data_IF_635832772644
#
_entry.id   IF_635832772644
#
_cell.length_a   1.000
_cell.length_b   1.000
_cell.length_c   1.000
_cell.angle_alpha   90.00
_cell.angle_beta   90.00
_cell.angle_gamma   90.00
#
_symmetry.space_group_name_H-M   'P 1'
#
loop_
_entity.id
_entity.type
_entity.pdbx_description
1 polymer ?
#
# COMPACT_ATOMS: atom_id res chain seq x y z
N UNK A 1 -23.87 -6.82 -27.09
CA UNK A 1 -23.29 -7.84 -26.74
C UNK A 1 -24.19 -9.21 -26.36
N UNK A 2 -23.71 -10.45 -26.64
CA UNK A 2 -24.28 -11.44 -26.17
C UNK A 2 -24.25 -11.81 -24.91
N UNK A 3 -25.09 -13.19 -24.05
CA UNK A 3 -24.71 -13.39 -23.07
C UNK A 3 -23.45 -13.59 -22.33
N UNK A 4 -22.89 -14.79 -23.68
CA UNK A 4 -21.14 -15.35 -23.17
C UNK A 4 -20.35 -14.26 -23.10
N UNK A 5 -20.31 -13.11 -23.95
CA UNK A 5 -19.42 -12.24 -23.59
C UNK A 5 -19.84 -11.05 -22.56
N UNK A 6 -21.09 -11.04 -21.92
CA UNK A 6 -21.53 -10.80 -20.39
C UNK A 6 -21.02 -10.88 -19.30
N UNK A 7 -21.05 -12.83 -19.66
CA UNK A 7 -20.53 -13.47 -18.65
C UNK A 7 -19.26 -13.61 -18.06
N UNK A 8 -18.24 -13.24 -19.73
CA UNK A 8 -16.91 -12.95 -19.67
C UNK A 8 -16.44 -11.88 -18.93
N UNK A 9 -17.00 -10.69 -18.98
CA UNK A 9 -17.05 -9.66 -18.24
C UNK A 9 -16.60 -9.58 -16.95
N UNK A 10 -18.09 -10.20 -16.71
CA UNK A 10 -18.34 -10.34 -15.08
C UNK A 10 -17.27 -11.45 -14.14
N UNK A 11 -16.83 -12.11 -14.64
CA UNK A 11 -15.57 -13.63 -14.74
C UNK A 11 -14.62 -12.32 -14.70
N UNK A 12 -14.17 -11.91 -15.78
CA UNK A 12 -12.98 -11.10 -15.57
C UNK A 12 -12.72 -9.90 -15.03
N UNK A 13 -13.80 -8.95 -13.97
CA UNK A 13 -13.65 -8.12 -13.36
C UNK A 13 -13.88 -8.60 -11.89
N UNK A 14 -14.25 -10.04 -11.49
CA UNK A 14 -14.07 -10.46 -10.06
C UNK A 14 -12.30 -11.09 -9.94
N UNK A 15 -12.18 -11.38 -11.00
CA UNK A 15 -10.80 -12.44 -10.87
C UNK A 15 -9.76 -10.97 -10.84
N UNK A 16 -9.80 -10.00 -11.29
CA UNK A 16 -9.24 -8.69 -11.38
C UNK A 16 -9.67 -8.54 -10.06
N UNK A 17 -10.41 -8.16 -9.30
CA UNK A 17 -10.64 -7.76 -8.21
C UNK A 17 -10.22 -8.90 -6.40
N UNK A 18 -9.62 -9.63 -7.43
CA UNK A 18 -9.51 -11.19 -6.09
C UNK A 18 -8.03 -10.71 -6.39
N UNK A 19 -7.24 -10.30 -7.89
CA UNK A 19 -5.89 -10.56 -7.52
C UNK A 19 -5.13 -9.16 -7.02
N UNK A 20 -6.27 -7.68 -6.94
CA UNK A 20 -5.72 -6.44 -6.46
C UNK A 20 -5.93 -6.97 -5.16
N UNK A 21 -6.85 -7.62 -4.65
CA UNK A 21 -7.21 -7.74 -2.59
C UNK A 21 -5.69 -8.59 -2.68
N UNK A 22 -5.21 -9.58 -3.27
CA UNK A 22 -4.44 -10.48 -3.03
C UNK A 22 -2.98 -9.58 -2.74
N UNK A 23 -2.46 -8.82 -4.14
CA UNK A 23 -1.75 -8.15 -4.17
C UNK A 23 -1.70 -7.11 -3.03
N UNK A 24 -2.55 -6.31 -2.15
CA UNK A 24 -2.90 -5.04 -1.36
C UNK A 24 -2.88 -6.13 0.18
N UNK A 25 -3.55 -7.38 -0.02
CA UNK A 25 -3.00 -7.89 1.54
C UNK A 25 -1.02 -8.15 1.86
N UNK A 26 -0.52 -8.49 0.47
CA UNK A 26 0.81 -9.21 0.46
C UNK A 26 1.70 -7.96 0.64
N UNK A 27 1.35 -6.71 -0.09
CA UNK A 27 2.07 -5.22 0.48
C UNK A 27 1.87 -4.94 2.12
N UNK A 28 0.35 -4.90 2.09
CA UNK A 28 0.46 -4.74 3.35
C UNK A 28 0.48 -5.27 4.91
N UNK A 29 0.62 -6.95 4.46
CA UNK A 29 2.16 -7.65 5.58
C UNK A 29 2.98 -7.49 5.49
N UNK A 30 4.02 -6.90 4.45
CA UNK A 30 4.98 -6.81 4.03
C UNK A 30 5.59 -5.14 4.80
N UNK A 31 4.78 -4.27 5.07
CA UNK A 31 5.05 -3.00 5.47
C UNK A 31 4.66 -3.49 7.13
N UNK A 32 3.41 -3.86 7.39
CA UNK A 32 3.34 -3.95 9.12
C UNK A 32 4.98 -4.85 9.25
N UNK A 33 5.09 -5.72 8.43
CA UNK A 33 6.22 -6.25 9.17
C UNK A 33 7.77 -5.00 9.37
N UNK A 34 7.74 -4.54 8.34
CA UNK A 34 8.82 -3.35 8.48
C UNK A 34 8.73 -2.93 9.73
N UNK A 35 6.98 -1.97 9.94
CA UNK A 35 6.79 -1.55 11.38
C UNK A 35 7.33 -1.89 12.08
N UNK A 36 7.15 -3.26 12.05
CA UNK A 36 7.50 -3.86 13.53
C UNK A 36 8.84 -3.71 13.82
N UNK A 37 9.43 -4.38 12.85
CA UNK A 37 11.22 -4.14 12.67
C UNK A 37 11.32 -2.46 13.56
N UNK A 38 10.94 -1.52 13.18
CA UNK A 38 11.30 0.18 13.45
C UNK A 38 10.84 -0.11 14.44
N UNK A 39 10.00 -0.23 15.14
CA UNK A 39 8.36 -0.16 16.35
C UNK A 39 9.46 -0.90 17.71
N UNK A 40 10.23 -2.23 17.52
CA UNK A 40 11.07 -3.00 18.27
C UNK A 40 12.36 -2.09 18.28
N UNK A 41 13.37 -1.00 17.61
CA UNK A 41 14.09 -0.34 17.58
C UNK A 41 14.07 0.71 18.57
N UNK A 42 12.70 1.32 19.06
CA UNK A 42 12.06 2.09 19.46
C UNK A 42 11.47 3.56 18.84
N UNK A 43 11.64 3.47 17.37
CA UNK A 43 11.44 4.32 16.49
C UNK A 43 9.58 4.20 16.43
N UNK A 44 9.23 5.27 16.00
CA UNK A 44 8.37 5.41 16.16
C UNK A 44 7.71 6.37 14.34
N UNK A 45 8.49 5.77 13.07
CA UNK A 45 7.76 6.03 12.01
C UNK A 45 9.04 5.23 11.10
N UNK A 46 8.40 5.14 9.97
CA UNK A 46 8.63 3.98 8.55
C UNK A 46 8.90 5.18 7.60
N UNK A 47 9.72 4.84 6.85
CA UNK A 47 10.09 5.81 5.14
C UNK A 47 9.77 4.21 4.66
N UNK A 48 8.84 4.91 3.77
CA UNK A 48 8.42 3.57 2.64
C UNK A 48 9.57 3.67 1.95
N UNK A 49 9.76 2.44 1.29
CA UNK A 49 10.92 2.53 0.20
C UNK A 49 10.03 2.54 -1.45
N UNK A 50 10.78 3.37 -2.30
CA UNK A 50 10.30 3.65 -3.70
C UNK A 50 9.72 2.46 -4.20
N UNK A 51 9.97 1.44 -3.96
CA UNK A 51 9.50 0.26 -4.84
C UNK A 51 8.17 -0.27 -4.69
N UNK A 52 7.77 0.24 -3.44
CA UNK A 52 6.45 -0.12 -2.69
C UNK A 52 5.52 1.02 -3.02
N UNK A 53 5.87 2.24 -3.31
CA UNK A 53 4.74 3.28 -3.50
C UNK A 53 4.69 3.15 -5.25
N UNK A 54 5.41 2.68 -6.05
CA UNK A 54 5.00 2.79 -7.36
C UNK A 54 4.34 1.52 -7.55
N UNK A 55 3.93 0.31 -6.52
CA UNK A 55 2.78 -0.49 -6.45
C UNK A 55 1.44 0.31 -6.91
N UNK A 56 0.91 -0.34 -7.82
CA UNK A 56 -0.80 -0.09 -8.28
C UNK A 56 -1.65 0.01 -6.31
N UNK A 57 -1.05 -1.16 -5.86
CA UNK A 57 -2.20 -1.16 -4.92
C UNK A 57 -1.54 -0.31 -3.84
N UNK A 58 -0.48 0.48 -3.82
CA UNK A 58 0.01 1.25 -2.76
C UNK A 58 -1.41 2.21 -1.96
N UNK A 59 -1.83 2.80 -3.07
CA UNK A 59 -3.00 3.60 -2.56
C UNK A 59 -4.14 2.76 -1.85
N UNK A 60 -4.43 2.05 -1.61
CA UNK A 60 -5.15 0.90 -0.92
C UNK A 60 -4.36 0.11 0.42
N UNK A 61 -3.46 0.32 0.49
CA UNK A 61 -2.64 0.33 1.60
C UNK A 61 -2.52 1.40 2.52
N UNK A 62 -2.50 2.09 1.77
CA UNK A 62 -2.42 4.12 2.65
C UNK A 62 -3.59 4.04 2.77
N UNK A 63 -4.62 3.56 2.48
CA UNK A 63 -6.20 3.87 3.27
C UNK A 63 -6.30 2.77 4.42
N UNK A 64 -6.03 1.82 4.37
CA UNK A 64 -5.71 0.23 5.77
C UNK A 64 -5.20 1.00 6.76
N UNK A 65 -3.81 1.28 6.20
CA UNK A 65 -2.80 1.81 7.38
C UNK A 65 -3.36 2.98 8.19
N UNK A 66 -4.03 4.02 7.07
CA UNK A 66 -4.94 5.60 8.06
C UNK A 66 -5.93 5.05 8.74
N UNK A 67 -7.06 3.83 8.08
CA UNK A 67 -7.77 3.57 9.06
C UNK A 67 -7.55 2.14 10.22
N UNK A 68 -6.22 1.90 10.25
CA UNK A 68 -5.72 1.48 11.53
C UNK A 68 -5.42 2.25 12.29
N UNK A 69 -4.95 3.62 12.42
CA UNK A 69 -4.74 4.66 12.91
C UNK A 69 -3.28 5.08 12.73
N UNK A 70 -2.93 4.58 11.67
CA UNK A 70 -1.33 5.42 11.42
C UNK A 70 -1.43 6.45 10.59
N UNK A 71 -0.23 7.50 10.92
CA UNK A 71 -0.26 9.14 10.31
C UNK A 71 0.91 8.68 9.03
N UNK A 72 0.26 8.74 8.06
CA UNK A 72 0.92 9.14 6.74
C UNK A 72 1.01 9.75 6.42
N UNK A 73 2.29 10.52 5.72
CA UNK A 73 2.91 11.65 5.13
C UNK A 73 3.51 11.28 4.17
N UNK A 74 3.67 12.86 3.31
CA UNK A 74 4.47 12.81 2.01
C UNK A 74 5.30 13.78 1.88
N UNK A 75 6.70 13.74 2.01
CA UNK A 75 7.51 13.94 2.16
C UNK A 75 8.71 14.88 0.84
N UNK A 76 8.86 15.75 0.63
CA UNK A 76 9.65 15.80 -0.28
C UNK A 76 11.39 16.15 0.12
N UNK A 77 12.31 15.91 -0.03
CA UNK A 77 13.35 16.74 0.13
C UNK A 77 13.95 17.28 -0.42
N UNK A 78 14.61 18.82 -0.39
CA UNK A 78 14.97 19.78 -1.16
C UNK A 78 15.91 19.88 -1.62
N UNK A 79 16.79 18.81 -0.83
CA UNK A 79 18.76 18.78 -0.46
C UNK A 79 19.03 17.79 -1.42
N UNK A 80 18.38 16.87 -1.39
CA UNK A 80 18.69 15.52 -2.13
C UNK A 80 17.80 15.46 -3.10
N UNK A 81 16.97 16.12 -3.19
CA UNK A 81 15.67 15.99 -4.37
C UNK A 81 14.81 15.22 -4.71
N UNK A 82 14.42 14.36 -3.45
CA UNK A 82 13.77 13.24 -3.68
C UNK A 82 12.51 13.28 -2.96
N UNK A 83 11.75 12.15 -3.44
CA UNK A 83 10.58 12.07 -2.79
C UNK A 83 10.23 11.15 -1.61
N UNK A 84 9.87 10.86 -0.57
CA UNK A 84 9.17 9.57 0.53
C UNK A 84 8.27 9.77 1.14
N UNK A 85 7.49 8.59 1.02
CA UNK A 85 6.45 8.74 2.24
C UNK A 85 6.84 8.09 3.22
N UNK A 86 6.07 8.21 4.63
CA UNK A 86 6.78 8.43 6.21
C UNK A 86 5.24 7.83 6.58
N UNK A 87 5.19 6.90 7.18
CA UNK A 87 4.65 6.03 7.96
C UNK A 87 4.99 6.48 9.82
N UNK A 88 4.03 6.73 10.51
CA UNK A 88 4.43 7.23 11.90
C UNK A 88 2.80 6.58 12.92
N UNK A 89 3.31 6.35 14.33
CA UNK A 89 2.58 5.60 14.99
C UNK A 89 2.40 6.30 15.89
N UNK A 90 2.98 7.40 16.11
CA UNK A 90 3.90 8.35 17.69
C UNK A 90 2.15 8.93 18.05
#
# INVERSE_FOLDING_TARGET
MNKAEEFKQIANEYNKNKYLQEAVQRTYSSILKEIKKEAEKGHYSYSVPYQFTILKEFSYVEKILEKDGFDISYEYDFEDGYEYWEISWR
#
